data_IF_936376928217
#
_entry.id   IF_936376928217
#
_cell.length_a   1.000
_cell.length_b   1.000
_cell.length_c   1.000
_cell.angle_alpha   90.00
_cell.angle_beta   90.00
_cell.angle_gamma   90.00
#
_symmetry.space_group_name_H-M   'P 1'
#
loop_
_entity.id
_entity.type
_entity.pdbx_description
1 polymer ?
#
# COMPACT_ATOMS: atom_id res chain seq x y z
N UNK A 1 -13.88 3.17 8.66
CA UNK A 1 -14.05 0.96 8.79
C UNK A 1 -12.72 1.19 7.93
N UNK A 2 -11.50 0.58 7.60
CA UNK A 2 -10.88 0.61 6.80
C UNK A 2 -11.05 -0.32 5.91
N UNK A 3 -11.97 -1.52 6.69
CA UNK A 3 -12.23 -2.79 5.27
C UNK A 3 -13.10 -2.09 4.27
N UNK A 4 -13.80 -1.09 4.58
CA UNK A 4 -14.95 -0.51 3.15
C UNK A 4 -14.03 0.17 2.39
N UNK A 5 -12.54 0.68 2.45
CA UNK A 5 -11.82 1.03 1.40
C UNK A 5 -11.61 0.75 0.24
N UNK A 6 -12.10 1.18 -1.09
CA UNK A 6 -11.56 0.41 -2.46
C UNK A 6 -11.17 1.30 -3.12
N UNK A 7 -10.36 0.95 -3.33
CA UNK A 7 -8.97 2.05 -4.08
C UNK A 7 -7.93 2.27 -5.17
N UNK A 8 -7.96 2.04 -6.41
CA UNK A 8 -6.77 1.20 -7.03
C UNK A 8 -5.15 1.60 -6.41
N UNK A 9 -5.08 2.20 -5.52
CA UNK A 9 -3.96 3.07 -4.99
C UNK A 9 -3.95 2.96 -3.44
N UNK A 10 -4.79 2.05 -2.86
CA UNK A 10 -4.71 1.29 -1.66
C UNK A 10 -4.89 0.06 -1.83
N UNK A 11 -4.13 -0.77 -0.87
CA UNK A 11 -3.82 -2.20 -0.25
C UNK A 11 -4.92 -2.30 -0.02
N UNK A 12 -6.11 -3.07 -0.21
CA UNK A 12 -7.47 -4.40 -0.20
C UNK A 12 -7.16 -5.19 1.40
N UNK A 13 -7.83 -4.40 2.40
CA UNK A 13 -8.10 -5.69 3.24
C UNK A 13 -9.09 -6.88 2.92
N UNK A 14 -8.46 -8.23 2.99
CA UNK A 14 -8.88 -9.20 3.00
C UNK A 14 -10.24 -9.89 3.59
N UNK A 15 -9.62 -9.51 4.64
CA UNK A 15 -9.63 -9.99 6.68
C UNK A 15 -9.00 -10.36 7.45
N UNK A 16 -9.48 -10.26 8.85
CA UNK A 16 -8.57 -10.39 10.03
C UNK A 16 -9.02 -11.92 10.61
N UNK A 17 -8.51 -11.68 11.38
CA UNK A 17 -8.20 -12.86 12.49
C UNK A 17 -7.84 -12.25 13.61
N UNK A 18 -9.00 -12.22 14.64
CA UNK A 18 -8.92 -12.28 16.19
C UNK A 18 -9.01 -13.32 16.93
N UNK A 19 -7.40 -13.47 17.78
CA UNK A 19 -7.75 -14.57 18.69
C UNK A 19 -7.57 -13.94 20.24
N UNK A 20 -7.80 -14.63 20.80
CA UNK A 20 -7.61 -14.22 22.44
C UNK A 20 -5.46 -13.63 22.79
N UNK A 21 -5.20 -13.97 21.94
CA UNK A 21 -3.55 -13.61 22.35
C UNK A 21 -3.25 -12.88 20.94
N UNK A 22 -3.54 -12.47 19.53
CA UNK A 22 -3.18 -12.17 18.49
C UNK A 22 -4.52 -11.33 17.57
N UNK A 23 -3.66 -10.76 16.80
CA UNK A 23 -4.38 -9.72 16.25
C UNK A 23 -3.98 -9.80 14.74
N UNK A 24 -4.09 -10.80 13.49
CA UNK A 24 -4.16 -10.50 12.48
C UNK A 24 -4.70 -9.80 10.88
N UNK A 25 -4.15 -9.34 9.96
CA UNK A 25 -4.76 -8.80 8.99
C UNK A 25 -4.25 -9.70 7.90
N UNK A 26 -5.07 -9.86 7.17
CA UNK A 26 -5.14 -10.36 5.86
C UNK A 26 -5.02 -9.59 4.54
N UNK A 27 -3.93 -8.93 3.75
CA UNK A 27 -4.03 -8.64 2.90
C UNK A 27 -3.04 -9.03 1.45
N UNK A 28 -3.01 -8.66 0.15
CA UNK A 28 -2.81 -9.10 -0.79
C UNK A 28 -1.01 -9.35 -0.51
N UNK A 29 -0.09 -10.14 -0.94
CA UNK A 29 1.25 -10.29 -1.13
C UNK A 29 1.92 -9.00 -1.87
N UNK A 30 2.76 -8.22 -1.49
CA UNK A 30 3.11 -6.88 -2.26
C UNK A 30 4.55 -7.82 -2.56
N UNK A 31 4.93 -8.31 -3.54
CA UNK A 31 6.39 -8.86 -3.92
C UNK A 31 7.32 -7.79 -4.29
N UNK A 32 6.95 -6.38 -4.41
CA UNK A 32 8.30 -4.97 -4.74
C UNK A 32 8.33 -4.95 -3.55
N UNK A 33 8.04 -5.51 -2.57
CA UNK A 33 8.26 -4.84 -1.48
C UNK A 33 8.01 -3.23 -1.00
N UNK A 34 8.73 -2.60 -0.46
CA UNK A 34 8.47 -1.28 -0.06
C UNK A 34 8.92 -0.26 -0.96
N UNK A 35 8.30 1.30 -0.87
CA UNK A 35 9.09 2.31 -1.49
C UNK A 35 10.32 2.70 -0.65
N UNK A 36 10.48 2.36 0.03
CA UNK A 36 11.39 2.90 0.84
C UNK A 36 12.74 1.91 0.66
N UNK A 37 12.57 0.41 0.21
CA UNK A 37 13.84 -0.13 -0.11
C UNK A 37 14.23 -0.65 -1.71
N UNK A 38 12.86 0.22 -2.01
CA UNK A 38 13.48 0.29 -4.13
C UNK A 38 13.73 1.79 -4.21
N UNK A 39 13.72 2.73 -3.35
CA UNK A 39 14.40 4.08 -3.27
C UNK A 39 16.01 3.73 -2.85
N UNK A 40 16.11 3.27 -2.33
CA UNK A 40 17.61 3.03 -1.81
C UNK A 40 18.19 1.54 -2.43
N UNK A 41 17.53 0.78 -3.14
CA UNK A 41 17.62 -0.38 -4.15
C UNK A 41 18.72 -0.10 -5.38
N UNK A 42 19.08 -0.84 -5.68
CA UNK A 42 20.05 -1.12 -6.66
C UNK A 42 19.45 -2.05 -8.25
N UNK A 43 18.92 -1.32 -9.72
CA UNK A 43 18.88 -0.14 -10.02
C UNK A 43 17.88 0.99 -9.44
N UNK A 44 18.16 2.36 -9.17
CA UNK A 44 17.68 3.52 -8.61
C UNK A 44 16.49 3.36 -9.51
N UNK A 45 15.23 4.14 -9.11
CA UNK A 45 14.06 3.90 -9.87
C UNK A 45 14.59 5.32 -10.38
N UNK A 46 14.11 5.03 -11.92
CA UNK A 46 13.88 6.21 -13.08
C UNK A 46 13.19 7.46 -12.16
N UNK A 47 12.71 8.78 -12.81
CA UNK A 47 12.38 9.57 -12.50
C UNK A 47 10.92 9.65 -12.87
N UNK A 48 10.55 8.68 -14.35
CA UNK A 48 9.29 8.60 -14.74
C UNK A 48 8.37 7.67 -13.48
N UNK A 49 8.91 6.51 -13.00
CA UNK A 49 8.38 5.59 -11.93
C UNK A 49 7.93 6.55 -10.90
N UNK A 50 8.87 7.62 -10.15
CA UNK A 50 9.02 8.01 -9.01
C UNK A 50 7.74 9.04 -8.91
N UNK A 51 7.66 9.48 -9.84
CA UNK A 51 6.36 10.53 -10.05
C UNK A 51 5.15 9.40 -10.03
N UNK A 52 5.37 8.62 -10.70
CA UNK A 52 3.93 7.71 -10.71
C UNK A 52 3.50 7.35 -9.50
N UNK A 53 4.73 6.99 -8.79
CA UNK A 53 4.28 6.16 -7.38
C UNK A 53 4.01 7.41 -6.52
N UNK A 54 4.27 8.82 -6.66
CA UNK A 54 3.80 9.92 -6.11
C UNK A 54 2.63 10.23 -6.35
N UNK A 55 1.99 10.38 -7.12
CA UNK A 55 0.90 10.57 -8.21
C UNK A 55 -0.30 9.25 -7.39
N UNK A 56 0.36 8.10 -7.34
CA UNK A 56 -0.29 7.15 -7.13
C UNK A 56 -0.69 7.14 -5.18
N UNK A 57 0.27 7.50 -4.41
CA UNK A 57 -0.02 8.10 -3.31
C UNK A 57 -0.99 8.66 -2.94
N UNK A 58 -0.63 10.21 -3.40
CA UNK A 58 -1.93 10.89 -3.58
C UNK A 58 -3.11 11.10 -3.73
N UNK A 59 -3.40 9.96 -4.79
CA UNK A 59 -4.75 9.92 -5.10
C UNK A 59 -5.57 8.58 -3.66
N UNK A 60 -4.62 7.91 -3.56
CA UNK A 60 -4.71 7.15 -2.45
C UNK A 60 -5.41 8.10 -1.46
N UNK A 61 -4.69 8.57 -0.81
CA UNK A 61 -4.29 9.95 0.27
C UNK A 61 -5.86 11.32 0.27
N UNK A 62 -5.98 11.18 -0.95
CA UNK A 62 -7.47 12.07 -1.53
C UNK A 62 -8.60 11.23 -0.98
N UNK A 63 -8.43 9.80 -1.59
CA UNK A 63 -9.66 9.08 -1.14
C UNK A 63 -10.02 8.78 0.03
N UNK A 64 -9.05 8.54 1.36
CA UNK A 64 -8.97 8.33 2.41
C UNK A 64 -9.58 9.38 3.31
N UNK A 65 -9.41 11.03 2.63
CA UNK A 65 -9.47 12.24 3.46
C UNK A 65 -11.32 12.77 2.62
N UNK A 66 -11.83 12.04 1.75
CA UNK A 66 -12.99 12.08 1.80
C UNK A 66 -14.05 11.07 2.15
#
# INVERSE_FOLDING_TARGET
>A
MISLAVHHNLLRLYGFCITPTERLLVYPYMSNGSVASRVKGKPVLDWGTRKRIAFGAARGLLYLHE
#
